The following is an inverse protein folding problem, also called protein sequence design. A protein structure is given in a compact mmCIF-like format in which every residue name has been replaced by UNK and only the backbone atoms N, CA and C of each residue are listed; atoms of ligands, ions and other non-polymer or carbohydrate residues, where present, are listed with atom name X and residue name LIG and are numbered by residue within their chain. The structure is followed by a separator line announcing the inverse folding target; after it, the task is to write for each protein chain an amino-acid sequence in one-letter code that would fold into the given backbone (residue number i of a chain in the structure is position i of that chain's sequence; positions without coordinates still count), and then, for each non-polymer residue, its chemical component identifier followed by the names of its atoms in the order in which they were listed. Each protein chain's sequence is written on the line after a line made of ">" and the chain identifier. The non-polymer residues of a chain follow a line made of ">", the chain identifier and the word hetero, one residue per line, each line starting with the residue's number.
data_IF_445281769808
#
_entry.id   IF_445281769808
#
_cell.length_a   1.000
_cell.length_b   1.000
_cell.length_c   1.000
_cell.angle_alpha   90.00
_cell.angle_beta   90.00
_cell.angle_gamma   90.00
#
_symmetry.space_group_name_H-M   'P 1'
#
loop_
_entity.id
_entity.type
_entity.pdbx_description
1 polymer ?
#
# COMPACT_ATOMS: atom_id res chain seq x y z
N UNK A 1 -14.23 3.97 14.88
CA UNK A 1 -12.31 3.83 14.66
C UNK A 1 -11.47 4.17 15.96
N UNK A 2 -10.85 2.92 16.32
CA UNK A 2 -10.13 2.81 17.97
C UNK A 2 -9.09 4.53 17.80
N UNK A 3 -8.90 4.77 18.84
CA UNK A 3 -7.60 6.15 18.73
C UNK A 3 -6.72 5.28 18.20
N UNK A 4 -5.73 6.49 18.44
CA UNK A 4 -4.37 6.18 17.81
C UNK A 4 -3.31 5.52 19.38
N UNK A 5 -3.69 6.20 20.79
CA UNK A 5 -3.44 5.81 21.34
C UNK A 5 -3.94 4.15 22.27
N UNK A 6 -5.02 4.02 21.62
CA UNK A 6 -5.12 2.98 21.88
C UNK A 6 -5.18 1.50 20.99
N UNK A 7 -4.43 1.70 20.09
CA UNK A 7 -3.62 0.84 18.98
C UNK A 7 -2.35 0.46 19.54
N UNK A 8 -1.93 2.10 20.08
CA UNK A 8 -0.71 2.06 20.46
C UNK A 8 -0.67 1.17 21.76
N UNK A 9 -0.75 1.56 22.69
CA UNK A 9 -1.29 0.62 23.98
C UNK A 9 -1.32 -0.59 23.83
N UNK A 10 -2.49 -0.96 22.66
CA UNK A 10 -2.57 -2.68 22.85
C UNK A 10 -1.32 -3.31 22.16
N UNK A 11 -1.00 -2.86 20.86
CA UNK A 11 0.48 -3.08 20.61
C UNK A 11 1.66 -3.44 21.80
N UNK A 12 1.88 -2.15 21.96
CA UNK A 12 2.54 -2.10 23.77
C UNK A 12 1.99 -3.47 24.65
N UNK A 13 0.93 -3.81 24.72
CA UNK A 13 0.73 -4.88 26.01
C UNK A 13 0.52 -5.98 25.18
N UNK A 14 0.84 -6.19 24.31
CA UNK A 14 1.34 -7.82 23.14
C UNK A 14 2.97 -7.70 23.43
N UNK A 15 3.41 -7.17 23.63
CA UNK A 15 4.95 -7.04 23.67
C UNK A 15 5.30 -6.86 22.20
N UNK A 16 4.88 -5.82 21.40
CA UNK A 16 4.83 -5.08 20.07
C UNK A 16 5.38 -4.35 20.17
N UNK A 17 6.83 -3.48 20.40
CA UNK A 17 7.34 -2.49 20.53
C UNK A 17 7.67 -1.34 19.22
N UNK A 18 7.33 0.11 18.89
CA UNK A 18 7.62 0.76 17.65
C UNK A 18 8.25 2.07 18.41
N UNK A 19 8.49 2.57 16.77
CA UNK A 19 9.33 3.84 17.38
C UNK A 19 8.26 4.77 16.69
N UNK A 20 7.97 5.55 17.48
CA UNK A 20 6.85 6.89 17.18
C UNK A 20 7.61 8.19 16.80
N UNK A 21 7.08 8.71 15.42
CA UNK A 21 7.77 9.90 14.96
C UNK A 21 6.77 11.32 15.10
N UNK A 22 6.75 11.89 15.47
CA UNK A 22 5.57 12.99 16.41
C UNK A 22 6.23 14.26 15.74
N UNK A 23 5.28 15.94 15.18
CA UNK A 23 5.73 17.32 14.55
C UNK A 23 5.33 17.75 16.84
N UNK A 24 6.40 18.78 16.51
CA UNK A 24 6.55 19.41 17.85
C UNK A 24 5.39 19.70 18.86
N UNK A 25 3.90 19.67 18.32
CA UNK A 25 2.80 19.92 18.95
C UNK A 25 2.28 18.76 19.57
N UNK A 26 2.74 17.13 18.82
CA UNK A 26 2.35 16.64 19.36
C UNK A 26 1.01 16.17 18.67
N UNK A 27 0.83 16.12 17.75
CA UNK A 27 -0.82 15.90 16.70
C UNK A 27 -0.70 15.09 16.30
N UNK A 28 0.37 15.57 14.64
CA UNK A 28 0.55 14.52 14.04
C UNK A 28 1.29 13.46 14.76
N UNK A 29 1.06 12.12 14.52
CA UNK A 29 2.25 11.33 14.96
C UNK A 29 2.10 9.92 14.11
N UNK A 30 3.35 9.25 14.02
CA UNK A 30 3.56 7.89 12.64
C UNK A 30 3.79 7.24 13.73
N UNK A 31 3.03 5.73 13.95
CA UNK A 31 3.81 4.84 14.90
C UNK A 31 4.32 3.60 14.17
N UNK A 32 5.52 3.26 13.92
CA UNK A 32 6.58 2.39 13.27
C UNK A 32 6.55 1.23 14.02
N UNK A 33 7.05 0.03 13.36
CA UNK A 33 6.94 -1.33 13.88
C UNK A 33 8.28 -2.19 13.51
N UNK A 34 9.77 -2.37 13.99
CA UNK A 34 10.99 -2.14 13.04
C UNK A 34 11.00 -4.24 13.08
N UNK A 35 10.44 -5.16 14.27
CA UNK A 35 10.29 -6.14 13.95
C UNK A 35 9.19 -6.97 12.49
N UNK A 36 8.23 -6.03 12.51
CA UNK A 36 7.77 -6.08 11.00
C UNK A 36 8.09 -5.22 10.10
N UNK A 37 9.36 -5.53 9.23
CA UNK A 37 10.02 -4.97 8.55
C UNK A 37 9.87 -3.30 8.63
N UNK A 38 9.42 -3.05 9.61
CA UNK A 38 9.80 -1.07 9.92
C UNK A 38 8.17 -0.87 9.15
N UNK A 39 7.42 -1.37 9.14
CA UNK A 39 5.81 -1.76 9.15
C UNK A 39 5.22 0.37 9.64
N UNK A 40 4.10 0.68 8.94
CA UNK A 40 3.98 1.58 9.72
C UNK A 40 2.63 1.28 9.62
N UNK A 41 2.32 1.52 11.01
CA UNK A 41 0.96 0.44 12.14
C UNK A 41 -0.05 1.54 11.90
N UNK A 42 -0.08 2.45 12.12
CA UNK A 42 -0.97 3.71 12.39
C UNK A 42 -0.60 5.27 12.46
N UNK A 43 -1.02 6.20 11.95
CA UNK A 43 -0.93 7.91 11.86
C UNK A 43 -2.10 8.15 12.55
N UNK A 44 -1.82 9.19 13.12
CA UNK A 44 -3.31 10.23 13.55
C UNK A 44 -2.76 11.63 13.24
N UNK A 45 -3.52 13.09 12.77
CA UNK A 45 -3.52 14.10 12.91
C UNK A 45 -4.05 14.96 13.59
N UNK A 46 -4.40 14.39 15.02
CA UNK A 46 -5.11 14.70 16.00
C UNK A 46 -4.70 14.57 17.36
N UNK A 47 -3.05 13.96 17.77
CA UNK A 47 -2.68 13.71 18.50
C UNK A 47 -3.39 12.23 19.67
N UNK A 48 -2.90 11.31 20.21
CA UNK A 48 -3.00 10.04 20.76
C UNK A 48 -4.21 9.92 20.94
N UNK A 49 -5.58 10.88 21.50
CA UNK A 49 -6.76 10.78 21.57
C UNK A 49 -7.86 11.00 20.44
N UNK A 50 -6.74 11.12 19.08
CA UNK A 50 -7.39 10.83 17.64
C UNK A 50 -7.85 9.72 17.05
N UNK A 51 -8.45 9.68 15.89
CA UNK A 51 -8.01 8.21 15.18
C UNK A 51 -7.01 7.58 15.17
N UNK A 52 -6.91 6.53 15.04
CA UNK A 52 -5.88 5.83 14.17
C UNK A 52 -6.30 5.45 12.58
N UNK A 53 -5.28 5.55 11.92
CA UNK A 53 -5.91 5.50 10.48
C UNK A 53 -5.66 3.89 10.05
N UNK A 54 -4.80 3.64 10.58
CA UNK A 54 -4.36 1.90 10.05
C UNK A 54 -5.36 0.62 10.56
N UNK A 55 -5.58 0.05 9.57
CA UNK A 55 -6.24 -1.49 10.17
C UNK A 55 -4.99 -2.15 10.64
N UNK A 56 -5.70 -2.75 12.12
CA UNK A 56 -4.64 -4.15 12.76
C UNK A 56 -5.54 -5.27 13.04
N UNK A 57 -4.74 -6.13 12.40
CA UNK A 57 -5.46 -7.88 13.00
C UNK A 57 -5.04 -7.64 14.79
N UNK A 58 -6.28 -7.09 15.61
CA UNK A 58 -6.17 -7.59 17.03
C UNK A 58 -6.17 -8.92 17.71
N UNK A 59 -6.91 -9.47 17.06
CA UNK A 59 -7.26 -11.14 17.21
C UNK A 59 -5.62 -12.03 17.12
N UNK A 60 -5.09 -11.35 16.10
CA UNK A 60 -3.96 -12.21 15.65
C UNK A 60 -2.97 -12.06 16.45
N UNK A 61 -2.13 -10.30 16.67
CA UNK A 61 -1.49 -9.94 17.24
C UNK A 61 -1.97 -10.45 18.58
N UNK A 62 -3.06 -10.31 19.41
CA UNK A 62 -3.24 -10.72 20.75
C UNK A 62 -2.89 -12.22 20.97
N UNK A 63 -3.42 -13.02 20.13
CA UNK A 63 -2.89 -14.62 19.89
C UNK A 63 -0.97 -14.95 20.42
N UNK A 64 -0.48 -13.90 19.98
CA UNK A 64 0.90 -14.26 19.79
C UNK A 64 1.57 -15.39 18.65
N UNK A 65 0.29 -15.67 17.63
CA UNK A 65 0.73 -16.73 17.01
C UNK A 65 0.76 -16.39 15.99
N UNK A 66 2.15 -16.80 15.15
CA UNK A 66 2.53 -16.81 13.81
C UNK A 66 2.23 -17.85 13.15
N UNK A 67 1.58 -17.38 12.00
CA UNK A 67 0.94 -18.27 11.06
C UNK A 67 2.36 -18.39 9.60
N UNK A 68 1.60 -19.94 9.47
CA UNK A 68 2.93 -20.45 8.34
C UNK A 68 2.58 -19.69 7.12
N UNK A 69 1.88 -19.19 6.61
CA UNK A 69 1.66 -18.91 5.23
C UNK A 69 1.42 -16.95 5.31
N UNK A 70 1.05 -16.52 6.14
CA UNK A 70 0.88 -15.05 6.36
C UNK A 70 0.37 -14.47 7.41
N UNK A 71 1.19 -13.51 8.16
CA UNK A 71 1.14 -13.05 9.09
C UNK A 71 0.38 -11.05 9.08
N UNK A 72 -1.32 -11.18 9.01
CA UNK A 72 -1.72 -9.91 8.53
C UNK A 72 -2.44 -9.07 9.63
N UNK A 73 -1.15 -9.01 9.81
CA UNK A 73 -1.05 -7.97 11.62
C UNK A 73 -1.79 -6.73 10.89
N UNK A 74 -1.53 -6.01 9.81
CA UNK A 74 -1.94 -4.71 9.15
C UNK A 74 -1.23 -3.94 9.03
N UNK A 75 -1.39 -2.33 9.20
CA UNK A 75 -0.77 -1.20 8.91
C UNK A 75 -0.94 -0.22 7.95
N UNK A 76 -0.91 0.98 8.03
CA UNK A 76 -0.86 1.76 6.81
C UNK A 76 0.00 1.52 5.82
N UNK A 77 0.93 0.70 6.04
CA UNK A 77 2.39 0.88 4.97
C UNK A 77 3.23 -0.90 5.29
N UNK A 78 3.01 -1.60 4.29
CA UNK A 78 4.29 -2.30 4.70
C UNK A 78 5.00 -2.39 3.22
N UNK A 79 6.24 -3.18 3.21
CA UNK A 79 6.85 -3.27 2.11
C UNK A 79 7.07 -4.81 1.96
N UNK A 80 6.79 -4.96 0.79
CA UNK A 80 6.81 -6.40 0.09
C UNK A 80 7.48 -5.84 -1.36
N UNK A 81 7.93 -7.36 -2.07
CA UNK A 81 9.06 -7.21 -3.09
C UNK A 81 7.83 -8.03 -4.35
N UNK A 82 7.34 -8.00 -5.14
CA UNK A 82 6.89 -8.67 -6.27
C UNK A 82 7.83 -9.54 -7.58
N UNK A 83 7.58 -10.36 -8.16
CA UNK A 83 6.23 -10.52 -8.28
C UNK A 83 5.17 -11.82 -7.64
N UNK A 84 3.95 -11.53 -7.12
CA UNK A 84 3.47 -12.31 -6.25
C UNK A 84 2.97 -13.41 -6.97
N UNK A 85 2.83 -13.29 -8.74
CA UNK A 85 2.19 -14.80 -9.47
C UNK A 85 3.14 -15.11 -10.13
N UNK A 86 2.94 -15.56 -11.04
CA UNK A 86 3.40 -16.03 -12.34
C UNK A 86 4.86 -16.74 -12.31
N UNK A 87 5.63 -16.72 -13.36
CA UNK A 87 7.10 -17.75 -13.68
C UNK A 87 8.04 -16.98 -12.61
N UNK A 88 7.65 -15.59 -12.11
CA UNK A 88 9.29 -15.22 -11.12
C UNK A 88 8.31 -15.12 -10.17
N UNK A 89 7.18 -15.84 -9.41
CA UNK A 89 6.69 -15.51 -8.19
C UNK A 89 8.08 -16.10 -7.00
N UNK A 90 7.75 -15.08 -6.11
CA UNK A 90 8.45 -14.89 -4.70
C UNK A 90 7.67 -15.69 -3.69
N UNK A 91 6.78 -16.19 -4.02
CA UNK A 91 5.69 -16.98 -2.82
C UNK A 91 5.20 -18.29 -3.16
N UNK A 92 5.52 -18.82 -4.25
CA UNK A 92 5.03 -20.07 -5.23
C UNK A 92 6.65 -20.96 -4.98
N UNK A 93 6.43 -22.00 -4.63
CA UNK A 93 8.03 -23.14 -4.73
C UNK A 93 7.87 -23.13 -5.96
N UNK A 94 9.39 -23.58 -6.66
CA UNK A 94 9.46 -24.28 -8.11
C UNK A 94 8.54 -24.96 -8.44
N UNK A 95 8.06 -25.24 -9.36
CA UNK A 95 7.17 -26.21 -10.05
C UNK A 95 5.53 -25.94 -9.35
N UNK A 96 5.53 -25.28 -8.05
CA UNK A 96 3.87 -25.82 -7.49
C UNK A 96 2.90 -24.97 -8.06
N UNK A 97 1.60 -25.71 -8.39
CA UNK A 97 0.41 -24.73 -8.84
C UNK A 97 0.26 -23.94 -7.99
N UNK A 98 -0.16 -22.56 -8.59
CA UNK A 98 0.03 -20.88 -8.23
C UNK A 98 -1.93 -21.29 -7.36
N UNK A 99 -2.10 -21.51 -6.39
CA UNK A 99 -3.53 -21.60 -5.52
C UNK A 99 -2.62 -21.54 -4.48
N UNK A 100 -3.71 -21.15 -3.30
CA UNK A 100 -3.82 -20.61 -2.23
C UNK A 100 -3.15 -21.35 -1.25
N UNK A 101 -3.29 -22.79 -1.37
CA UNK A 101 -2.95 -23.95 -0.43
C UNK A 101 -1.05 -23.83 -0.68
N UNK A 102 -0.66 -23.73 -1.54
CA UNK A 102 0.94 -22.98 -2.12
C UNK A 102 1.61 -21.98 -1.77
N UNK A 103 0.62 -21.29 -1.65
CA UNK A 103 1.19 -19.61 -1.23
C UNK A 103 1.52 -19.57 0.05
N UNK A 104 2.70 -18.89 0.15
CA UNK A 104 3.53 -18.61 1.34
C UNK A 104 4.32 -17.16 1.25
N UNK A 105 4.10 -15.99 1.62
CA UNK A 105 5.09 -14.78 1.60
C UNK A 105 6.26 -15.37 2.55
N UNK A 106 7.40 -15.32 2.10
CA UNK A 106 8.95 -15.26 2.67
C UNK A 106 8.46 -14.68 3.72
N UNK A 107 9.62 -15.45 4.71
CA UNK A 107 9.80 -14.95 6.05
C UNK A 107 10.25 -13.27 5.69
N UNK A 108 11.53 -13.33 5.61
CA UNK A 108 12.02 -11.73 5.23
C UNK A 108 11.11 -10.80 4.74
N UNK A 109 10.19 -10.88 4.14
CA UNK A 109 8.97 -9.85 3.74
C UNK A 109 7.72 -10.09 5.06
N UNK A 110 7.89 -10.82 5.64
CA UNK A 110 6.30 -11.21 7.01
C UNK A 110 7.38 -10.96 8.07
N UNK A 111 8.02 -11.62 8.58
CA UNK A 111 8.22 -11.84 10.07
C UNK A 111 9.91 -11.76 10.68
N UNK A 112 10.45 -11.56 9.99
CA UNK A 112 11.75 -10.99 9.95
C UNK A 112 12.17 -9.41 10.26
N UNK A 113 13.11 -9.01 11.42
CA UNK A 113 13.07 -7.28 11.47
C UNK A 113 14.05 -6.81 10.49
N UNK A 114 13.78 -5.41 10.36
CA UNK A 114 14.39 -4.60 9.99
C UNK A 114 15.06 -3.98 11.05
N UNK A 115 16.07 -4.03 10.82
CA UNK A 115 17.21 -2.79 12.15
C UNK A 115 17.31 -1.53 11.82
N UNK A 116 17.17 -0.68 12.39
CA UNK A 116 17.34 1.12 13.08
C UNK A 116 18.49 1.30 13.03
N UNK A 117 18.83 2.04 11.99
CA UNK A 117 20.32 2.71 11.76
C UNK A 117 20.16 4.09 11.92
N UNK A 118 19.34 4.67 12.27
CA UNK A 118 19.22 5.98 12.50
C UNK A 118 17.63 6.37 13.15
N UNK A 119 17.70 7.08 13.79
CA UNK A 119 16.27 7.86 14.24
C UNK A 119 16.37 9.24 14.73
N UNK A 120 15.05 10.37 14.57
CA UNK A 120 15.09 11.28 15.37
C UNK A 120 13.40 11.67 16.10
N UNK A 121 13.22 13.01 15.75
CA UNK A 121 11.57 13.15 16.50
C UNK A 121 11.14 12.59 14.77
N UNK A 122 11.72 13.09 13.92
CA UNK A 122 10.59 13.00 12.52
C UNK A 122 10.69 12.00 11.59
N UNK A 123 11.96 11.33 11.40
CA UNK A 123 12.36 10.16 10.65
C UNK A 123 12.93 8.75 11.38
N UNK A 124 12.68 8.05 10.81
CA UNK A 124 13.80 6.63 11.02
C UNK A 124 13.99 5.91 9.47
N UNK A 125 15.19 5.24 9.72
CA UNK A 125 16.05 4.39 9.13
C UNK A 125 15.88 3.11 9.07
N UNK A 126 15.89 2.39 8.59
CA UNK A 126 16.01 0.75 8.59
C UNK A 126 16.90 0.11 7.65
N UNK A 127 17.66 -1.12 8.00
CA UNK A 127 18.36 -1.73 6.98
C UNK A 127 18.08 -3.65 7.01
N UNK A 128 17.98 -4.06 6.29
CA UNK A 128 17.74 -5.44 5.86
C UNK A 128 18.84 -6.08 4.68
N UNK A 129 19.27 -7.28 4.65
CA UNK A 129 19.63 -8.20 3.98
C UNK A 129 18.75 -9.16 3.77
N UNK A 130 19.06 -9.65 2.62
CA UNK A 130 17.96 -10.79 2.66
C UNK A 130 18.17 -11.52 1.32
N UNK A 131 17.83 -13.02 1.44
CA UNK A 131 18.36 -13.89 0.22
C UNK A 131 16.89 -14.75 -0.29
N UNK A 132 16.48 -14.10 -1.08
CA UNK A 132 15.40 -14.27 -1.97
C UNK A 132 15.51 -15.36 -2.85
N UNK A 133 14.32 -16.64 -3.34
CA UNK A 133 14.70 -17.56 -4.52
C UNK A 133 12.93 -17.34 -4.85
N UNK A 134 12.89 -17.30 -6.53
CA UNK A 134 11.56 -17.04 -7.66
C UNK A 134 11.03 -18.81 -8.30
N UNK A 135 10.16 -18.20 -7.52
CA UNK A 135 9.53 -19.84 -8.73
C UNK A 135 10.29 -20.33 -10.07
N UNK A 136 11.65 -19.65 -10.87
CA UNK A 136 12.13 -19.80 -11.78
C UNK A 136 13.71 -20.39 -11.39
N UNK A 137 13.67 -19.94 -9.79
CA UNK A 137 15.16 -20.75 -9.09
C UNK A 137 16.21 -19.94 -9.43
N UNK A 138 15.90 -18.53 -9.61
CA UNK A 138 16.82 -17.45 -9.52
C UNK A 138 17.30 -16.86 -8.57
N UNK A 139 18.19 -16.76 -8.01
CA UNK A 139 18.69 -16.32 -6.53
C UNK A 139 18.54 -14.77 -6.26
N UNK A 140 17.81 -13.85 -5.57
CA UNK A 140 18.25 -12.68 -4.93
C UNK A 140 19.14 -12.24 -3.97
N UNK A 141 20.24 -11.78 -4.17
CA UNK A 141 20.92 -11.28 -2.83
C UNK A 141 20.52 -10.12 -2.68
N UNK A 142 19.64 -9.37 -1.79
CA UNK A 142 18.83 -7.98 -2.34
C UNK A 142 19.45 -7.13 -0.17
N UNK A 143 19.87 -5.90 -0.95
CA UNK A 143 20.17 -5.16 0.11
C UNK A 143 19.21 -4.31 0.27
N UNK A 144 18.08 -3.88 1.49
CA UNK A 144 17.17 -3.51 1.19
C UNK A 144 17.45 -1.94 2.61
N UNK A 145 17.10 -0.75 2.06
CA UNK A 145 16.89 0.08 2.56
C UNK A 145 15.67 0.97 2.90
N UNK A 146 14.98 1.19 4.02
CA UNK A 146 13.45 1.87 4.18
C UNK A 146 13.94 3.00 5.31
N UNK A 147 13.19 4.59 4.54
CA UNK A 147 12.99 5.83 5.35
C UNK A 147 11.81 5.89 5.69
N UNK A 148 11.50 6.76 6.27
CA UNK A 148 10.20 7.21 6.50
C UNK A 148 9.97 8.35 7.83
N UNK A 149 9.40 9.44 6.91
CA UNK A 149 9.60 10.51 7.17
C UNK A 149 8.15 11.52 7.81
N UNK A 150 8.18 11.83 8.87
CA UNK A 150 6.33 12.44 9.27
C UNK A 150 6.71 13.82 8.69
N UNK A 151 6.42 14.21 7.71
CA UNK A 151 6.57 15.54 7.03
C UNK A 151 5.61 16.92 7.66
N UNK A 152 6.20 17.71 7.81
CA UNK A 152 5.91 18.91 7.80
C UNK A 152 4.92 19.55 7.16
N UNK A 153 3.79 20.41 7.31
CA UNK A 153 3.10 21.17 6.31
C UNK A 153 3.73 21.65 5.52
N UNK A 154 4.47 22.22 5.79
CA UNK A 154 5.18 22.56 4.35
C UNK A 154 5.33 21.88 3.38
N UNK A 155 5.80 20.88 4.21
CA UNK A 155 6.60 19.73 2.82
C UNK A 155 5.28 19.44 2.25
N UNK A 156 4.10 19.02 3.19
CA UNK A 156 2.71 18.40 2.60
C UNK A 156 2.12 18.99 1.51
N UNK A 157 2.02 20.54 1.81
CA UNK A 157 1.83 21.63 1.30
C UNK A 157 2.77 21.75 -0.09
N UNK A 158 3.32 21.94 -0.17
CA UNK A 158 4.96 21.72 -1.19
C UNK A 158 4.69 20.23 -2.07
N UNK A 159 4.42 19.55 -1.00
CA UNK A 159 3.96 17.92 -2.07
C UNK A 159 2.63 18.00 -3.17
N UNK A 160 1.47 18.30 -2.27
CA UNK A 160 0.21 18.69 -2.90
C UNK A 160 0.16 19.91 -3.96
N UNK A 161 0.91 20.92 -3.74
CA UNK A 161 0.86 21.76 -4.74
C UNK A 161 -0.08 23.13 -4.29
N UNK A 162 -0.13 23.04 -3.25
CA UNK A 162 -1.43 23.85 -3.14
C UNK A 162 -1.48 23.91 -1.03
N UNK A 163 -1.94 25.38 -0.55
CA UNK A 163 -2.10 25.30 0.37
C UNK A 163 -3.07 24.18 1.49
N UNK A 164 -2.74 23.94 2.79
CA UNK A 164 -4.00 23.23 3.36
C UNK A 164 -4.56 24.15 4.50
N UNK A 165 -5.68 24.51 4.37
CA UNK A 165 -6.62 25.18 5.40
C UNK A 165 -6.23 23.73 6.80
N UNK A 166 -6.30 25.54 7.61
CA UNK A 166 -5.55 25.01 9.12
C UNK A 166 -6.63 24.47 9.40
N UNK A 167 -8.09 24.35 9.24
CA UNK A 167 -9.26 23.16 10.00
C UNK A 167 -9.44 22.24 9.88
N UNK A 168 -8.36 21.73 8.24
CA UNK A 168 -8.01 20.59 8.59
C UNK A 168 -7.44 19.58 9.24
N UNK A 169 -7.82 18.61 10.08
CA UNK A 169 -6.85 17.70 10.59
C UNK A 169 -5.64 17.20 9.48
N UNK A 170 -4.40 16.85 9.68
CA UNK A 170 -3.36 16.42 8.39
C UNK A 170 -2.27 15.83 9.44
N UNK A 171 -2.38 14.68 8.58
CA UNK A 171 -0.99 13.99 8.85
C UNK A 171 -0.18 13.46 7.74
N UNK A 172 0.79 13.53 7.65
CA UNK A 172 1.60 13.36 5.94
C UNK A 172 2.77 12.53 6.49
N UNK A 173 3.14 11.64 5.41
CA UNK A 173 4.33 10.97 5.85
C UNK A 173 4.65 10.39 4.67
N UNK A 174 6.42 10.14 4.03
CA UNK A 174 6.81 10.01 3.22
C UNK A 174 7.87 8.46 3.60
N UNK A 175 7.53 7.78 2.65
CA UNK A 175 8.46 6.67 2.39
C UNK A 175 9.25 6.56 1.73
N UNK A 176 10.99 6.10 1.99
CA UNK A 176 11.46 5.94 0.72
C UNK A 176 12.54 4.74 0.69
N UNK A 177 11.87 3.67 -0.42
CA UNK A 177 12.16 2.05 -0.26
C UNK A 177 13.19 2.11 -1.06
N UNK A 178 14.50 1.24 -0.69
CA UNK A 178 15.36 0.77 -1.68
C UNK A 178 15.92 -0.30 -1.89
N UNK A 179 15.29 -0.93 -3.15
CA UNK A 179 16.57 -2.43 -3.20
C UNK A 179 17.72 -2.35 -3.58
N UNK A 180 18.76 -3.23 -3.27
CA UNK A 180 20.23 -3.07 -4.24
C UNK A 180 20.11 -4.57 -4.65
N UNK A 181 20.88 -4.69 -5.75
CA UNK A 181 21.35 -6.46 -6.10
C UNK A 181 22.72 -6.21 -5.05
N UNK A 182 23.04 -7.29 -4.20
CA UNK A 182 24.16 -7.45 -3.44
C UNK A 182 24.77 -8.52 -4.10
N UNK A 183 24.63 -9.44 -4.99
CA UNK A 183 24.92 -10.65 -5.42
C UNK A 183 25.62 -10.29 -6.28
N UNK A 184 25.65 -10.98 -7.36
CA UNK A 184 27.04 -11.76 -8.42
C UNK A 184 26.37 -11.62 -9.89
N UNK A 185 25.18 -12.13 -9.74
CA UNK A 185 24.10 -11.95 -11.66
C UNK A 185 23.22 -10.70 -10.93
N UNK A 186 23.38 -10.05 -12.89
CA UNK A 186 22.21 -9.13 -12.71
C UNK A 186 21.03 -9.80 -13.08
N UNK A 187 19.62 -9.05 -12.34
CA UNK A 187 18.11 -9.51 -12.57
C UNK A 187 18.37 -9.28 -13.68
N UNK A 188 17.53 -10.09 -14.63
CA UNK A 188 17.34 -10.10 -15.74
C UNK A 188 15.61 -10.54 -16.44
N UNK A 189 15.22 -10.12 -17.17
CA UNK A 189 13.98 -10.54 -17.89
C UNK A 189 14.22 -12.02 -18.29
N UNK A 190 14.98 -12.67 -18.38
CA UNK A 190 15.19 -14.24 -18.91
C UNK A 190 15.16 -14.93 -16.85
N UNK A 191 15.66 -14.43 -16.16
CA UNK A 191 15.94 -14.76 -14.37
C UNK A 191 14.63 -14.32 -14.14
N UNK A 192 13.68 -12.89 -14.31
CA UNK A 192 12.93 -12.01 -13.13
C UNK A 192 13.70 -11.19 -12.87
N UNK A 193 13.03 -10.49 -12.49
CA UNK A 193 13.09 -8.97 -11.52
C UNK A 193 12.18 -8.76 -10.67
N UNK A 194 12.78 -7.87 -9.63
CA UNK A 194 11.94 -7.89 -8.24
C UNK A 194 11.41 -6.08 -8.91
N UNK A 195 10.39 -6.13 -7.85
CA UNK A 195 9.84 -5.02 -7.40
C UNK A 195 9.56 -4.56 -6.26
N UNK A 196 9.66 -2.91 -6.23
CA UNK A 196 9.01 -2.63 -4.26
C UNK A 196 7.63 -2.38 -4.86
N UNK A 197 6.94 -3.58 -3.81
CA UNK A 197 5.42 -2.89 -3.59
C UNK A 197 4.83 -2.46 -2.58
N UNK A 198 4.40 -1.63 -2.41
CA UNK A 198 3.97 -1.18 -1.12
C UNK A 198 2.18 -1.54 -1.02
N UNK A 199 2.13 -1.82 0.11
CA UNK A 199 1.00 -2.20 0.52
C UNK A 199 0.10 -1.65 1.68
N UNK A 200 -0.98 -0.70 1.87
CA UNK A 200 -1.14 -0.30 3.00
C UNK A 200 -2.75 -0.66 3.49
N UNK A 201 -2.95 -1.08 4.67
CA UNK A 201 -4.16 -1.84 4.97
C UNK A 201 -5.13 -0.94 6.29
N UNK A 202 -6.51 -0.54 5.69
CA UNK A 202 -7.20 0.43 5.80
C UNK A 202 -8.26 -0.11 6.41
N UNK A 203 -9.28 0.26 7.27
CA UNK A 203 -10.51 0.21 7.77
C UNK A 203 -11.41 0.81 7.09
N UNK A 204 -12.26 -0.80 6.02
CA UNK A 204 -13.25 0.02 5.55
C UNK A 204 -14.47 0.21 6.37
N UNK A 205 -15.19 0.84 5.17
CA UNK A 205 -16.71 1.27 5.54
C UNK A 205 -17.84 1.10 4.74
N UNK A 206 -19.05 1.06 4.90
CA UNK A 206 -20.47 1.37 4.03
C UNK A 206 -20.30 2.54 3.52
N UNK A 207 -19.71 3.92 3.71
CA UNK A 207 -19.01 4.98 2.84
C UNK A 207 -17.69 4.95 2.18
N UNK A 208 -17.56 4.02 2.34
CA UNK A 208 -15.73 4.12 1.98
C UNK A 208 -15.36 3.87 0.32
N UNK A 209 -15.12 4.93 -0.63
CA UNK A 209 -14.37 4.41 -2.04
C UNK A 209 -13.40 4.71 -1.88
N UNK A 210 -12.51 3.49 -2.62
CA UNK A 210 -11.29 4.14 -3.16
C UNK A 210 -11.51 4.85 -4.64
N UNK A 211 -10.86 5.30 -4.86
CA UNK A 211 -10.25 5.84 -6.01
C UNK A 211 -9.14 5.87 -6.52
N UNK A 212 -9.01 5.95 -8.07
CA UNK A 212 -7.92 5.91 -8.96
C UNK A 212 -8.52 6.78 -10.32
N UNK A 213 -7.71 8.07 -10.32
CA UNK A 213 -7.43 8.68 -11.24
C UNK A 213 -6.74 8.04 -12.69
N UNK A 214 -7.25 8.20 -13.71
CA UNK A 214 -7.02 7.00 -14.73
C UNK A 214 -6.61 8.38 -15.72
N UNK A 215 -5.55 8.31 -16.40
CA UNK A 215 -4.75 9.12 -17.48
C UNK A 215 -5.33 8.55 -18.90
N UNK A 216 -5.99 9.02 -20.10
CA UNK A 216 -6.30 9.25 -21.48
C UNK A 216 -7.81 9.02 -21.24
N UNK A 217 -8.43 8.73 -22.73
CA UNK A 217 -10.00 8.66 -22.71
C UNK A 217 -10.37 7.79 -21.81
N UNK A 218 -9.85 6.42 -22.15
CA UNK A 218 -10.81 5.14 -22.01
C UNK A 218 -10.26 4.78 -20.47
N UNK A 219 -10.64 4.87 -19.39
CA UNK A 219 -10.11 4.13 -18.14
C UNK A 219 -10.89 2.62 -17.95
N UNK A 220 -12.50 2.44 -18.51
CA UNK A 220 -13.27 1.69 -18.62
C UNK A 220 -12.22 0.49 -18.91
N UNK A 221 -11.87 0.65 -20.61
CA UNK A 221 -10.82 -0.09 -21.13
C UNK A 221 -9.36 -0.50 -20.53
N UNK A 222 -9.23 0.26 -19.61
CA UNK A 222 -7.63 0.25 -19.18
C UNK A 222 -7.63 -0.12 -17.72
N UNK A 223 -8.86 -0.71 -16.82
CA UNK A 223 -9.03 -0.44 -15.83
C UNK A 223 -8.83 -2.36 -15.70
N UNK A 224 -7.92 -3.12 -15.06
CA UNK A 224 -7.75 -4.62 -14.49
C UNK A 224 -8.97 -4.84 -13.30
N UNK A 225 -9.82 -5.37 -13.60
CA UNK A 225 -10.92 -5.86 -12.86
C UNK A 225 -10.81 -7.52 -12.69
N UNK A 226 -10.47 -7.99 -13.48
CA UNK A 226 -10.41 -9.55 -13.11
C UNK A 226 -9.55 -10.41 -12.44
N UNK A 227 -8.60 -10.13 -11.62
CA UNK A 227 -7.85 -10.66 -10.47
C UNK A 227 -9.18 -12.05 -9.82
N UNK A 228 -10.33 -11.61 -9.64
CA UNK A 228 -10.73 -12.94 -9.06
C UNK A 228 -12.52 -12.81 -9.31
N UNK A 229 -12.07 -12.81 -10.58
CA UNK A 229 -13.12 -12.77 -11.17
C UNK A 229 -13.98 -11.48 -12.13
N UNK A 230 -15.16 -11.60 -12.70
CA UNK A 230 -15.91 -10.46 -13.61
C UNK A 230 -16.27 -9.78 -12.09
N UNK A 231 -16.48 -8.20 -11.66
CA UNK A 231 -16.77 -7.35 -10.77
C UNK A 231 -18.56 -7.03 -11.10
N UNK A 232 -19.55 -7.38 -9.93
CA UNK A 232 -20.79 -6.66 -10.58
C UNK A 232 -20.74 -4.65 -10.91
N UNK A 233 -21.63 -4.20 -11.33
CA UNK A 233 -21.87 -2.99 -11.63
C UNK A 233 -21.94 -2.07 -10.27
N UNK A 234 -22.38 -2.52 -9.29
CA UNK A 234 -22.57 -2.13 -7.96
C UNK A 234 -21.00 -1.96 -7.32
N UNK A 235 -20.30 -2.72 -7.79
CA UNK A 235 -18.46 -2.77 -6.98
C UNK A 235 -17.64 -1.81 -7.72
N UNK A 236 -17.68 -1.76 -9.11
CA UNK A 236 -16.64 -0.93 -9.59
C UNK A 236 -17.26 -0.01 -10.54
N UNK A 237 -17.42 1.42 -10.48
CA UNK A 237 -17.63 2.53 -11.03
C UNK A 237 -16.54 3.24 -11.98
N UNK A 238 -16.96 3.86 -12.89
CA UNK A 238 -16.08 4.27 -14.04
C UNK A 238 -16.51 5.23 -14.97
N UNK A 239 -16.62 6.87 -14.57
CA UNK A 239 -16.93 7.83 -14.64
C UNK A 239 -15.60 8.51 -15.45
N UNK A 240 -15.72 8.63 -16.88
CA UNK A 240 -14.55 9.35 -17.83
C UNK A 240 -13.22 8.90 -17.34
N UNK A 241 -12.32 9.84 -16.43
CA UNK A 241 -10.96 9.65 -15.83
C UNK A 241 -10.59 9.20 -14.72
N UNK A 242 -12.10 8.92 -14.35
CA UNK A 242 -12.17 8.12 -12.44
C UNK A 242 -12.35 6.70 -12.59
N UNK A 243 -12.00 5.73 -11.70
CA UNK A 243 -11.85 4.57 -11.38
C UNK A 243 -12.54 4.92 -9.89
N UNK A 244 -13.41 3.94 -9.62
CA UNK A 244 -14.11 3.99 -8.21
C UNK A 244 -14.76 2.32 -7.73
N UNK A 245 -13.65 2.03 -6.49
CA UNK A 245 -14.12 0.53 -5.92
C UNK A 245 -14.65 0.71 -4.61
N UNK A 246 -15.90 0.25 -4.69
CA UNK A 246 -16.66 0.01 -3.43
C UNK A 246 -15.87 -0.71 -2.39
N UNK A 247 -15.55 0.04 -0.79
CA UNK A 247 -15.05 -0.18 0.12
C UNK A 247 -15.66 -0.89 1.03
N UNK A 248 -16.23 -2.20 1.19
CA UNK A 248 -17.09 -2.21 2.63
C UNK A 248 -16.57 -3.60 3.31
N UNK A 249 -15.25 -4.26 2.81
CA UNK A 249 -15.14 -5.48 3.10
C UNK A 249 -15.99 -6.85 3.49
N UNK A 250 -16.91 -6.75 2.09
CA UNK A 250 -17.60 -7.58 2.29
C UNK A 250 -18.13 -8.44 0.87
N UNK A 251 -16.75 -7.74 0.25
CA UNK A 251 -16.72 -8.61 -1.43
C UNK A 251 -15.30 -8.64 -1.69
N UNK A 252 -14.77 -9.74 -1.72
CA UNK A 252 -13.40 -9.91 -1.96
C UNK A 252 -13.24 -9.33 -3.82
N UNK A 253 -12.34 -8.40 -3.94
CA UNK A 253 -12.42 -7.74 -4.90
C UNK A 253 -10.90 -7.11 -5.19
N UNK A 254 -10.26 -6.69 -6.43
CA UNK A 254 -8.81 -6.01 -6.59
C UNK A 254 -9.18 -5.36 -8.10
N UNK A 255 -8.77 -4.37 -8.11
CA UNK A 255 -8.69 -3.63 -9.45
C UNK A 255 -7.10 -3.09 -9.41
N UNK A 256 -6.92 -2.53 -10.32
CA UNK A 256 -5.23 -1.83 -11.08
C UNK A 256 -5.37 -1.55 -12.48
N UNK A 257 -4.32 -0.25 -12.12
CA UNK A 257 -3.91 0.24 -13.60
C UNK A 257 -2.68 0.32 -14.07
N UNK A 258 -2.67 -0.25 -15.07
CA UNK A 258 -1.39 -0.28 -15.57
C UNK A 258 -0.25 0.89 -16.15
N UNK A 259 1.03 0.87 -16.26
CA UNK A 259 1.90 1.49 -17.05
C UNK A 259 1.36 2.54 -18.16
N UNK A 260 1.40 4.06 -17.64
CA UNK A 260 1.07 4.96 -18.64
C UNK A 260 -0.79 5.34 -18.60
N UNK A 261 -0.83 4.50 -17.67
CA UNK A 261 -2.78 4.82 -17.18
C UNK A 261 -2.62 5.63 -16.01
N UNK A 262 -2.04 5.77 -14.99
CA UNK A 262 -1.72 6.36 -14.04
C UNK A 262 -1.42 7.66 -13.21
N UNK A 263 -1.80 8.11 -13.10
CA UNK A 263 -1.67 9.88 -12.56
C UNK A 263 -0.26 9.88 -11.66
N UNK A 264 0.07 9.36 -11.08
CA UNK A 264 0.75 9.64 -9.51
C UNK A 264 -0.07 9.62 -8.78
N UNK A 265 -1.41 9.20 -8.28
CA UNK A 265 -2.22 9.91 -7.14
C UNK A 265 -3.23 8.80 -7.28
N UNK A 266 -3.31 8.43 -6.01
CA UNK A 266 -4.66 7.32 -5.93
C UNK A 266 -5.13 7.76 -4.25
N UNK A 267 -6.35 6.56 -4.15
CA UNK A 267 -6.72 7.32 -2.45
C UNK A 267 -8.33 6.88 -2.25
N UNK A 268 -8.82 6.86 -1.17
CA UNK A 268 -9.91 6.46 -0.41
C UNK A 268 -10.87 7.54 0.34
N UNK A 269 -11.77 7.51 -0.13
CA UNK A 269 -12.83 8.63 0.90
C UNK A 269 -13.55 8.01 1.93
N UNK A 270 -13.83 8.40 2.99
CA UNK A 270 -15.08 7.92 3.76
C UNK A 270 -16.08 8.83 3.85
N UNK A 271 -17.23 8.91 3.12
CA UNK A 271 -17.62 9.99 3.65
C UNK A 271 -18.31 10.11 4.55
N UNK A 272 -19.23 9.12 5.52
CA UNK A 272 -19.80 9.58 7.00
C UNK A 272 -18.23 10.14 8.11
N UNK A 273 -17.23 9.78 7.88
CA UNK A 273 -15.97 10.04 8.56
C UNK A 273 -15.47 11.36 8.37
N UNK A 274 -15.78 11.49 7.00
CA UNK A 274 -15.20 13.08 6.49
C UNK A 274 -13.49 13.07 6.21
N UNK A 275 -13.18 11.55 5.69
CA UNK A 275 -11.82 11.26 6.05
C UNK A 275 -11.51 11.14 4.47
N UNK A 276 -10.11 11.57 4.12
CA UNK A 276 -9.38 10.99 3.06
C UNK A 276 -8.15 10.31 3.40
N UNK A 277 -8.18 9.83 2.78
CA UNK A 277 -6.37 8.99 2.55
C UNK A 277 -5.93 9.15 0.93
N UNK A 278 -5.01 9.99 0.65
CA UNK A 278 -4.07 10.12 -0.86
C UNK A 278 -2.84 9.29 -0.76
N UNK A 279 -2.37 8.76 -1.79
CA UNK A 279 -1.27 8.16 -1.84
C UNK A 279 -0.71 8.86 -3.03
N UNK A 280 0.34 9.65 -2.86
CA UNK A 280 1.24 9.93 -4.05
C UNK A 280 2.58 9.10 -4.52
N UNK A 281 2.91 8.87 -5.41
CA UNK A 281 4.02 8.31 -5.95
C UNK A 281 4.51 8.86 -7.20
N UNK A 282 5.22 8.11 -8.24
CA UNK A 282 5.85 8.53 -9.13
C UNK A 282 5.26 8.06 -10.53
N UNK A 283 4.73 8.77 -11.03
CA UNK A 283 3.69 8.54 -12.16
C UNK A 283 4.65 7.55 -13.19
N UNK A 284 4.34 6.30 -13.34
CA UNK A 284 4.82 5.69 -14.63
C UNK A 284 4.92 6.48 -15.70
N UNK A 285 6.17 6.20 -17.10
CA UNK A 285 5.91 6.91 -17.85
C UNK A 285 5.81 5.95 -19.07
N UNK A 286 5.58 5.72 -20.49
CA UNK A 286 5.54 5.13 -21.70
C UNK A 286 7.17 4.19 -21.41
N UNK A 287 6.89 2.77 -21.77
CA UNK A 287 8.22 1.95 -21.39
C UNK A 287 8.47 1.43 -20.48
N UNK A 288 8.15 2.06 -19.27
CA UNK A 288 7.77 1.61 -17.93
C UNK A 288 7.47 -0.08 -18.23
N UNK A 289 8.29 -0.81 -17.11
CA UNK A 289 7.67 -2.03 -17.05
C UNK A 289 7.51 -2.59 -15.65
N UNK A 290 6.53 -3.09 -15.49
CA UNK A 290 6.11 -3.67 -13.85
C UNK A 290 5.94 -4.64 -14.13
N UNK A 291 5.87 -5.73 -12.87
CA UNK A 291 5.72 -7.19 -12.73
C UNK A 291 4.48 -7.37 -12.43
N UNK A 292 4.23 -8.53 -13.44
CA UNK A 292 2.55 -8.98 -13.27
C UNK A 292 2.55 -9.61 -11.96
N UNK A 293 2.08 -9.24 -11.17
CA UNK A 293 1.31 -10.00 -10.10
C UNK A 293 0.75 -11.06 -9.87
N UNK A 294 -0.35 -11.58 -10.82
CA UNK A 294 -1.46 -12.57 -11.31
C UNK A 294 -1.04 -13.70 -11.02
N UNK A 295 -1.49 -14.77 -10.42
CA UNK A 295 -1.39 -16.10 -10.37
C UNK A 295 -1.23 -17.13 -11.73
N UNK A 296 -0.38 -17.88 -11.68
CA UNK A 296 -0.51 -18.77 -13.05
C UNK A 296 0.17 -18.18 -14.53
N UNK A 297 -0.33 -18.47 -15.47
CA UNK A 297 0.61 -18.21 -16.80
C UNK A 297 0.17 -16.88 -17.21
N UNK A 298 1.28 -16.19 -17.52
CA UNK A 298 1.02 -14.82 -17.88
C UNK A 298 1.76 -14.69 -18.86
N UNK A 299 1.42 -14.43 -19.94
CA UNK A 299 1.56 -14.08 -21.29
C UNK A 299 2.94 -12.77 -21.49
N UNK A 300 2.55 -11.46 -20.62
CA UNK A 300 3.51 -10.97 -20.37
C UNK A 300 3.93 -11.07 -18.68
N UNK A 301 4.98 -11.60 -18.41
CA UNK A 301 5.68 -10.96 -17.01
C UNK A 301 5.70 -9.86 -16.99
N UNK A 302 5.56 -8.83 -17.51
CA UNK A 302 6.32 -7.17 -16.90
C UNK A 302 5.74 -6.36 -17.55
N UNK A 303 4.16 -6.85 -17.55
CA UNK A 303 2.89 -6.16 -18.16
C UNK A 303 1.93 -5.66 -16.76
N UNK A 304 2.13 -5.60 -15.90
CA UNK A 304 1.41 -5.59 -14.51
C UNK A 304 1.38 -4.02 -14.54
N UNK A 305 0.61 -4.06 -13.05
CA UNK A 305 0.10 -2.60 -12.73
C UNK A 305 0.94 -1.54 -12.13
N UNK A 306 0.88 -0.60 -11.62
CA UNK A 306 1.19 0.81 -11.09
C UNK A 306 0.77 0.49 -10.01
N UNK A 307 -0.28 0.69 -9.69
CA UNK A 307 -1.31 0.66 -8.42
C UNK A 307 -2.56 -0.12 -8.67
N UNK A 308 -3.00 -0.40 -7.70
CA UNK A 308 -3.52 -1.51 -7.15
C UNK A 308 -4.62 -1.06 -6.27
N UNK A 309 -5.78 -1.17 -5.80
CA UNK A 309 -6.73 -1.30 -5.15
C UNK A 309 -7.76 -2.44 -4.35
N UNK A 310 -7.19 -3.14 -3.25
CA UNK A 310 -7.87 -4.77 -2.79
C UNK A 310 -9.38 -4.08 -1.34
N UNK A 311 -10.30 -4.82 -2.32
CA UNK A 311 -11.16 -4.74 -0.99
C UNK A 311 -11.32 -6.63 0.04
N UNK A 312 -10.94 -6.77 0.48
CA UNK A 312 -11.18 -7.86 1.48
C UNK A 312 -12.43 -8.26 1.63
N UNK A 313 -12.80 -9.74 1.66
CA UNK A 313 -14.12 -10.43 1.76
C UNK A 313 -14.15 -12.03 1.44
N UNK A 314 -15.08 -12.29 1.79
CA UNK A 314 -15.13 -14.16 1.55
C UNK A 314 -14.58 -14.71 0.49
N UNK A 315 -13.80 -15.43 0.59
CA UNK A 315 -13.01 -16.48 -0.26
C UNK A 315 -14.27 -17.45 -0.96
N UNK A 316 -13.79 -18.09 -1.70
CA UNK A 316 -15.01 -19.32 -2.25
C UNK A 316 -15.25 -20.40 -1.07
N UNK A 317 -14.12 -20.61 -0.48
CA UNK A 317 -14.24 -20.96 1.17
C UNK A 317 -15.16 -20.51 2.24
N UNK A 318 -15.50 -19.36 2.22
CA UNK A 318 -16.28 -18.65 3.23
C UNK A 318 -15.08 -17.77 4.26
N UNK A 319 -13.70 -18.35 4.19
CA UNK A 319 -12.86 -17.45 5.27
C UNK A 319 -12.33 -15.85 4.66
N UNK A 320 -12.05 -15.49 5.63
CA UNK A 320 -12.08 -14.08 5.37
C UNK A 320 -10.81 -13.21 6.40
N UNK A 321 -9.47 -12.69 5.31
CA UNK A 321 -8.46 -12.42 6.08
C UNK A 321 -8.93 -11.36 7.30
N UNK A 322 -9.59 -10.45 7.27
CA UNK A 322 -9.99 -8.98 7.95
C UNK A 322 -11.11 -8.69 7.49
N UNK A 323 -11.53 -7.52 7.43
CA UNK A 323 -12.30 -6.31 7.63
C UNK A 323 -11.00 -5.23 7.36
N UNK A 324 -10.56 -5.48 6.04
CA UNK A 324 -9.38 -4.45 5.82
C UNK A 324 -9.60 -3.92 3.79
N UNK A 325 -9.33 -3.13 3.95
CA UNK A 325 -8.93 -2.77 1.94
C UNK A 325 -7.78 -2.63 1.94
N UNK A 326 -6.85 -2.40 0.93
CA UNK A 326 -5.44 -2.20 0.96
C UNK A 326 -5.54 -0.81 -0.88
N UNK A 327 -4.64 0.04 -0.37
CA UNK A 327 -4.11 0.67 -1.54
C UNK A 327 -2.92 0.50 -1.51
N UNK A 328 -2.44 0.08 -2.83
CA UNK A 328 -1.01 -0.58 -3.15
C UNK A 328 -0.39 0.35 -4.22
N UNK A 329 1.00 0.45 -4.18
CA UNK A 329 1.52 1.04 -5.62
C UNK A 329 2.85 0.31 -5.55
N UNK A 330 3.63 0.05 -6.89
CA UNK A 330 4.68 -0.47 -7.26
C UNK A 330 5.43 -0.01 -7.85
N UNK A 331 6.60 -0.17 -7.43
CA UNK A 331 7.94 0.35 -8.52
C UNK A 331 8.19 -0.39 -10.01
N UNK A 332 8.47 0.38 -10.79
CA UNK A 332 9.14 -0.54 -12.24
C UNK A 332 9.65 -1.81 -11.75
N UNK A 333 9.54 -2.60 -12.64
CA UNK A 333 11.05 -4.18 -12.36
C UNK A 333 12.07 -3.65 -12.49
N UNK A 334 12.87 -4.42 -11.49
CA UNK A 334 14.45 -3.85 -11.19
C UNK A 334 14.83 -4.82 -12.22
N UNK A 335 15.64 -4.32 -12.87
CA UNK A 335 16.71 -5.02 -13.80
C UNK A 335 17.87 -4.72 -13.56
N UNK A 336 18.50 -5.03 -12.50
CA UNK A 336 19.91 -4.50 -11.54
C UNK A 336 20.92 -5.47 -11.97
N UNK A 337 22.04 -4.53 -12.40
CA UNK A 337 23.69 -5.18 -11.77
C UNK A 337 23.88 -5.48 -10.82
N UNK A 338 25.08 -6.47 -10.36
CA UNK A 338 25.45 -5.97 -9.18
C UNK A 338 26.27 -4.70 -8.74
N UNK A 339 25.56 -4.12 -7.26
CA UNK A 339 25.62 -3.15 -6.87
C UNK A 339 25.10 -1.56 -7.04
N UNK A 340 23.91 -2.15 -8.34
CA UNK A 340 23.03 -1.03 -8.86
C UNK A 340 21.50 -1.28 -8.09
N UNK A 341 21.30 -0.27 -7.54
CA UNK A 341 19.75 -0.04 -6.75
C UNK A 341 18.24 0.75 -7.32
N UNK A 342 17.25 -0.13 -6.82
CA UNK A 342 16.47 0.98 -7.58
C UNK A 342 15.27 1.48 -5.95
N UNK A 343 15.01 2.40 -6.04
CA UNK A 343 13.71 3.47 -5.44
C UNK A 343 12.72 3.38 -5.70
N UNK A 344 11.56 3.20 -4.62
CA UNK A 344 10.03 3.86 -4.73
C UNK A 344 10.09 4.74 -3.86
N UNK A 345 9.25 5.08 -3.86
CA UNK A 345 8.88 6.53 -2.68
C UNK A 345 7.60 6.74 -3.13
N UNK A 346 6.71 6.82 -1.87
CA UNK A 346 5.41 7.38 -1.91
C UNK A 346 4.80 8.22 -0.53
N UNK A 347 4.26 9.20 -0.75
CA UNK A 347 3.78 9.84 0.43
C UNK A 347 2.47 9.82 0.50
N UNK A 348 1.93 9.14 2.28
CA UNK A 348 0.84 9.52 2.43
C UNK A 348 0.03 10.11 3.10
N UNK A 349 -1.55 10.98 2.67
CA UNK A 349 -1.26 11.96 3.54
C UNK A 349 -3.00 11.84 4.22
N UNK A 350 -3.22 11.77 5.59
CA UNK A 350 -5.06 11.66 5.84
C UNK A 350 -5.39 12.89 6.52
N UNK A 351 -6.41 13.33 5.70
CA UNK A 351 -7.13 14.64 5.47
C UNK A 351 -8.10 14.31 6.34
N UNK A 352 -8.30 15.18 7.37
CA UNK A 352 -10.23 14.80 7.91
C UNK A 352 -10.62 16.12 8.57
N UNK A 353 -12.11 16.51 7.81
CA UNK A 353 -12.45 17.48 8.53
C UNK A 353 -13.60 18.28 7.60
N UNK A 354 -14.07 19.34 7.54
CA UNK A 354 -14.72 19.74 6.59
C UNK A 354 -15.52 19.28 4.97
N UNK A 355 -16.21 18.55 4.70
CA UNK A 355 -16.37 18.27 3.67
C UNK A 355 -16.13 19.50 2.60
N UNK A 356 -16.93 20.18 2.32
CA UNK A 356 -16.38 21.28 1.66
C UNK A 356 -15.33 22.33 1.21
N UNK A 357 -13.98 21.81 2.32
CA UNK A 357 -12.87 22.14 2.36
C UNK A 357 -11.77 21.12 1.72
N UNK A 358 -12.26 19.59 2.09
CA UNK A 358 -11.79 18.54 1.33
C UNK A 358 -12.05 18.91 -0.21
N UNK A 359 -13.42 19.16 -0.51
CA UNK A 359 -14.05 18.99 -2.09
C UNK A 359 -13.21 19.91 -2.61
N UNK A 360 -13.00 21.52 -1.74
CA UNK A 360 -12.34 22.61 -2.75
C UNK A 360 -10.61 22.62 -2.75
N UNK A 361 -10.10 21.78 -1.63
CA UNK A 361 -8.67 21.30 -1.94
C UNK A 361 -8.21 20.47 -2.82
N UNK A 362 -9.59 19.16 -3.10
CA UNK A 362 -9.05 17.82 -4.22
C UNK A 362 -9.41 18.31 -5.27
N UNK A 363 -10.35 18.79 -5.66
CA UNK A 363 -11.15 19.42 -6.63
C UNK A 363 -10.47 19.05 -8.28
N UNK A 364 -9.04 19.68 -8.29
CA UNK A 364 -8.37 19.60 -9.39
C UNK A 364 -7.57 18.28 -9.34
N UNK A 365 -7.24 17.69 -8.27
CA UNK A 365 -6.64 16.38 -8.03
C UNK A 365 -6.70 15.34 -8.49
N UNK A 366 -8.37 15.37 -8.67
CA UNK A 366 -9.38 14.13 -8.50
C UNK A 366 -10.51 14.72 -9.54
N UNK A 367 -10.73 13.59 -10.77
CA UNK A 367 -11.03 13.81 -11.81
C UNK A 367 -12.88 14.06 -11.56
N UNK A 368 -13.71 15.25 -11.52
CA UNK A 368 -14.93 15.56 -11.16
C UNK A 368 -14.52 15.76 -9.33
N UNK A 369 -13.60 15.48 -8.56
CA UNK A 369 -13.86 16.36 -7.39
C UNK A 369 -13.95 15.17 -6.38
N UNK A 370 -14.07 15.52 -5.31
CA UNK A 370 -14.17 14.67 -4.25
C UNK A 370 -16.18 13.85 -4.46
N UNK A 371 -16.47 14.81 -4.82
CA UNK A 371 -18.06 14.63 -5.02
C UNK A 371 -18.71 13.35 -6.08
N UNK A 372 -17.47 13.52 -7.13
CA UNK A 372 -17.74 12.44 -7.83
C UNK A 372 -17.39 11.37 -7.32
N UNK A 373 -16.06 11.09 -6.57
CA UNK A 373 -16.08 9.91 -5.66
C UNK A 373 -17.38 9.47 -4.93
N UNK A 374 -18.25 10.32 -4.30
CA UNK A 374 -18.95 9.87 -3.23
C UNK A 374 -20.14 9.23 -4.07
N UNK A 375 -20.66 10.02 -4.95
CA UNK A 375 -21.70 9.77 -6.00
C UNK A 375 -21.56 8.24 -6.55
N UNK A 376 -20.21 8.18 -6.66
CA UNK A 376 -20.04 6.82 -7.45
C UNK A 376 -20.68 5.58 -7.12
N UNK A 377 -21.23 5.43 -5.71
CA UNK A 377 -21.89 4.58 -5.08
C UNK A 377 -23.46 5.05 -4.46
N UNK A 378 -23.56 6.01 -4.84
CA UNK A 378 -24.31 7.08 -3.99
C UNK A 378 -24.79 6.77 -2.51
N UNK A 379 -23.28 7.31 -1.76
CA UNK A 379 -23.68 7.71 -0.41
C UNK A 379 -24.07 9.24 -0.07
#
# INVERSE_FOLDING_TARGET
>A
MKTYGEMRSFLESCGVRGVELSDESGRARVYLVPEWQGRVITSTATGTGGPGYGWINRSLIASGVRKYRFNPFGGEERLWLGPEGGPFSLYFAPGAEQVYANWQVPAALDTEPFRVVGRDARQVRFEAEMSLRNAAETRFEIGVTRRVELLSLRQAEASLGRALPPELAVVAYRSENRIGNCGTDAWTSAGGALSLWMLGMFTPSPSTTVFLPCDGEDARAAVNSDYFGTLPDDRLSVSGRLVCLRIDGEFRSKIGLPAGRDTGLCGSYDAAAHHVTLVRYRRSVAGDRYVDSRWGAQANPFGGDVVNAYNDGPTETGEVMGPFFEIETSSPAAFLRPGETLCHAQEIFHLQGDEALLEELLRDLIPGGLRAVKEAFNH
#
